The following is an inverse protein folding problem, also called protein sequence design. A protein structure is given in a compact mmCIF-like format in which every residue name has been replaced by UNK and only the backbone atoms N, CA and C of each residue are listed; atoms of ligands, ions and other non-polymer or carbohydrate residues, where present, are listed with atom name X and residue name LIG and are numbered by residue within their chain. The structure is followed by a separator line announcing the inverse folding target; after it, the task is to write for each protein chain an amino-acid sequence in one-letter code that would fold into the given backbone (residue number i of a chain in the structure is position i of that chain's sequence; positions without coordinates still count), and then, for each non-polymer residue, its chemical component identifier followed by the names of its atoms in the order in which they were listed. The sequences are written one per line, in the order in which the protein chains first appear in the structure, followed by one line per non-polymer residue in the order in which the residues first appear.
data_IF_113503554416
#
_entry.id   IF_113503554416
#
_cell.length_a   1.000
_cell.length_b   1.000
_cell.length_c   1.000
_cell.angle_alpha   90.00
_cell.angle_beta   90.00
_cell.angle_gamma   90.00
#
_symmetry.space_group_name_H-M   'P 1'
#
loop_
_entity.id
_entity.type
_entity.pdbx_description
1 polymer ?
#
# COMPACT_ATOMS: atom_id res chain seq x y z
N UNK A 1 -2.39 -8.99 1.79
CA UNK A 1 -2.73 -10.08 2.23
C UNK A 1 -2.90 -11.49 1.45
N UNK A 2 -1.73 -11.58 1.30
CA UNK A 2 -0.90 -12.89 0.13
C UNK A 2 -1.18 -14.21 0.95
N UNK A 3 -0.24 -14.11 2.08
CA UNK A 3 -0.60 -15.00 3.78
C UNK A 3 -2.02 -16.14 3.34
N UNK A 4 -3.21 -14.92 3.77
CA UNK A 4 -4.95 -15.05 3.17
C UNK A 4 -4.81 -16.16 2.51
N UNK A 5 -4.36 -15.96 0.96
CA UNK A 5 -4.40 -16.78 0.10
C UNK A 5 -3.70 -18.40 0.06
N UNK A 6 -2.65 -17.79 0.64
CA UNK A 6 -1.71 -18.86 0.59
C UNK A 6 -2.43 -20.16 1.87
N UNK A 7 -2.59 -19.54 2.74
CA UNK A 7 -3.02 -20.16 4.10
C UNK A 7 -4.59 -21.09 3.82
N UNK A 8 -5.57 -20.29 3.72
CA UNK A 8 -7.09 -20.25 3.45
C UNK A 8 -7.45 -20.96 2.19
N UNK A 9 -7.05 -20.23 0.95
CA UNK A 9 -7.53 -20.99 -0.43
C UNK A 9 -8.54 -20.44 -1.14
N UNK A 10 -9.57 -19.80 0.11
CA UNK A 10 -11.03 -18.94 -0.39
C UNK A 10 -11.24 -18.29 -1.89
N UNK A 11 -11.96 -18.61 -2.32
CA UNK A 11 -11.80 -17.41 -3.76
C UNK A 11 -12.00 -16.35 -3.52
N UNK A 12 -12.99 -15.77 -2.46
CA UNK A 12 -13.14 -14.89 -1.88
C UNK A 12 -11.82 -13.44 -1.65
N UNK A 13 -10.76 -14.34 -1.09
CA UNK A 13 -9.57 -13.94 -1.21
C UNK A 13 -8.44 -13.81 -2.24
N UNK A 14 -8.93 -14.60 -3.11
CA UNK A 14 -8.14 -14.38 -4.34
C UNK A 14 -7.94 -13.20 -4.69
N UNK A 15 -10.00 -12.69 -4.75
CA UNK A 15 -11.13 -12.16 -5.78
C UNK A 15 -10.19 -10.81 -5.03
N UNK A 16 -10.28 -10.33 -3.74
CA UNK A 16 -10.08 -9.48 -2.92
C UNK A 16 -8.81 -9.08 -3.14
N UNK A 17 -7.84 -9.84 -2.97
CA UNK A 17 -6.51 -9.89 -3.42
C UNK A 17 -6.37 -8.89 -4.60
N UNK A 18 -6.60 -9.73 -5.50
CA UNK A 18 -6.60 -9.05 -6.73
C UNK A 18 -7.35 -7.59 -6.89
N UNK A 19 -8.21 -7.27 -6.66
CA UNK A 19 -8.76 -6.35 -6.32
C UNK A 19 -7.82 -4.93 -5.56
N UNK A 20 -7.13 -5.32 -4.72
CA UNK A 20 -6.76 -4.59 -3.97
C UNK A 20 -4.95 -4.64 -4.72
N UNK A 21 -4.75 -5.22 -5.63
CA UNK A 21 -3.54 -4.88 -6.16
C UNK A 21 -3.78 -3.99 -7.07
N UNK A 22 -4.89 -4.01 -8.17
CA UNK A 22 -5.21 -3.32 -8.86
C UNK A 22 -5.42 -1.66 -8.48
N UNK A 23 -5.90 -1.85 -7.40
CA UNK A 23 -6.21 -0.31 -6.56
C UNK A 23 -5.24 0.43 -6.31
N UNK A 24 -3.75 -0.72 -5.64
CA UNK A 24 -2.73 -0.44 -4.96
C UNK A 24 -1.58 0.27 -6.49
N UNK A 25 -2.01 -0.36 -7.69
CA UNK A 25 -1.17 -0.42 -8.82
C UNK A 25 -1.86 1.26 -9.68
N UNK A 26 -3.16 1.51 -9.27
CA UNK A 26 -3.61 2.69 -9.73
C UNK A 26 -3.24 4.34 -8.60
N UNK A 27 -3.06 3.67 -7.78
CA UNK A 27 -3.29 4.57 -6.70
C UNK A 27 -1.50 5.49 -7.27
N UNK A 28 -1.50 6.79 -6.64
CA UNK A 28 -0.51 7.47 -7.16
C UNK A 28 0.70 6.98 -6.50
N UNK A 29 2.05 7.08 -7.11
CA UNK A 29 3.18 6.73 -6.21
C UNK A 29 3.47 7.42 -4.85
N UNK A 30 2.97 8.22 -4.96
CA UNK A 30 3.10 9.50 -3.59
C UNK A 30 2.93 8.88 -2.41
N UNK A 31 1.48 8.21 -2.26
CA UNK A 31 1.00 7.30 -1.36
C UNK A 31 1.16 5.57 -1.38
N UNK A 32 2.43 5.45 -2.26
CA UNK A 32 2.72 3.66 -1.73
C UNK A 32 4.27 3.85 -0.96
N UNK A 33 4.19 2.35 -0.18
CA UNK A 33 5.29 2.65 0.45
C UNK A 33 5.39 3.23 1.51
N UNK A 34 4.58 3.36 2.30
CA UNK A 34 4.51 4.11 3.53
C UNK A 34 5.24 3.49 4.64
N UNK A 35 4.04 2.33 4.92
CA UNK A 35 4.15 1.23 5.69
C UNK A 35 4.11 -0.54 5.18
N UNK A 36 4.53 -1.36 5.45
CA UNK A 36 4.66 -2.77 5.41
C UNK A 36 3.93 -3.69 6.41
N UNK A 37 3.47 -4.57 6.11
CA UNK A 37 3.76 -5.88 7.35
C UNK A 37 4.86 -6.52 7.63
N UNK A 38 5.57 -7.26 9.00
CA UNK A 38 6.37 -7.83 8.86
C UNK A 38 5.90 -9.67 8.90
N UNK A 39 6.92 -10.02 9.34
CA UNK A 39 6.70 -11.71 9.50
C UNK A 39 5.63 -12.01 10.95
N UNK A 40 5.46 -11.28 11.75
CA UNK A 40 4.80 -11.72 12.93
C UNK A 40 3.02 -10.41 13.01
N UNK A 41 2.89 -9.98 11.07
CA UNK A 41 1.40 -9.62 11.45
C UNK A 41 1.91 -8.21 11.82
N UNK A 42 3.20 -7.22 12.13
CA UNK A 42 3.15 -5.73 12.74
C UNK A 42 3.34 -5.10 11.63
N UNK A 43 3.16 -3.91 12.12
CA UNK A 43 2.86 -2.69 10.62
C UNK A 43 4.38 -1.77 10.99
N UNK A 44 5.35 -2.45 10.42
CA UNK A 44 6.41 -1.98 9.82
C UNK A 44 6.83 -0.17 9.10
N UNK A 45 7.08 0.77 9.73
CA UNK A 45 6.90 2.12 8.77
C UNK A 45 8.62 1.93 7.58
N UNK A 46 8.47 2.36 6.49
CA UNK A 46 9.42 1.90 5.42
C UNK A 46 9.70 3.06 5.16
N UNK A 47 9.16 4.39 5.14
CA UNK A 47 9.88 5.75 5.47
C UNK A 47 9.54 6.73 6.38
N UNK A 48 10.55 7.55 6.53
CA UNK A 48 10.65 8.62 7.65
C UNK A 48 9.35 9.59 7.65
N UNK A 49 8.46 10.18 8.81
CA UNK A 49 7.21 10.98 8.68
C UNK A 49 8.16 12.35 7.45
N UNK A 50 9.12 12.92 7.80
CA UNK A 50 9.71 13.90 6.72
C UNK A 50 9.51 13.64 5.67
N UNK A 51 10.11 12.37 5.03
CA UNK A 51 10.25 12.01 3.58
C UNK A 51 8.91 12.08 2.90
N UNK A 52 7.86 11.17 3.96
CA UNK A 52 6.42 11.13 3.20
C UNK A 52 5.83 12.57 3.32
N UNK A 53 5.85 13.05 4.21
CA UNK A 53 5.13 14.25 3.85
C UNK A 53 6.11 15.36 3.20
N UNK A 54 6.89 15.42 2.72
CA UNK A 54 7.91 15.90 1.31
C UNK A 54 7.17 15.22 0.03
N UNK A 55 6.91 14.27 0.26
CA UNK A 55 6.33 13.72 -1.53
C UNK A 55 5.03 13.51 -0.98
N UNK A 56 4.05 14.13 -0.33
CA UNK A 56 2.88 14.54 -0.17
C UNK A 56 2.82 15.95 -0.78
N UNK A 57 3.53 16.71 -0.25
CA UNK A 57 3.38 18.20 -0.31
C UNK A 57 3.76 18.85 -1.85
N UNK A 58 4.35 17.72 -2.28
CA UNK A 58 4.89 17.63 -4.23
C UNK A 58 3.84 17.51 -4.75
N UNK A 59 3.15 16.48 -4.65
CA UNK A 59 1.64 15.75 -5.16
C UNK A 59 1.16 16.57 -5.13
N UNK A 60 0.23 17.06 -3.85
CA UNK A 60 -0.51 18.17 -4.12
C UNK A 60 -0.43 19.55 -5.06
N UNK A 61 0.64 19.74 -4.79
CA UNK A 61 1.05 21.00 -5.33
C UNK A 61 0.81 20.92 -7.04
N UNK A 62 1.55 19.88 -7.08
CA UNK A 62 1.31 19.26 -8.53
C UNK A 62 -0.31 19.19 -9.01
N UNK A 63 -0.84 18.31 -8.50
CA UNK A 63 -2.00 17.90 -8.58
C UNK A 63 -3.30 19.55 -8.67
N UNK A 64 -2.68 20.84 -8.08
CA UNK A 64 -3.43 22.03 -8.06
C UNK A 64 -2.89 23.03 -9.13
N UNK A 65 -1.74 22.21 -10.02
CA UNK A 65 -1.98 22.90 -11.42
C UNK A 65 -2.53 22.72 -12.68
#
# INVERSE_FOLDING_TARGET
MPFLVEKFGYSCFKETLEQVNKQYDAMPDAFKGHFTTDENGESVMLRKPEETKIMMDKFWENARK
#
